data_IF_544696485247
#
_entry.id   IF_544696485247
#
_cell.length_a   1.000
_cell.length_b   1.000
_cell.length_c   1.000
_cell.angle_alpha   90.00
_cell.angle_beta   90.00
_cell.angle_gamma   90.00
#
_symmetry.space_group_name_H-M   'P 1'
#
loop_
_entity.id
_entity.type
_entity.pdbx_description
1 polymer ?
#
# COMPACT_ATOMS: atom_id res chain seq x y z
N UNK A 1 -46.44 -33.83 -7.61
CA UNK A 1 -45.61 -34.88 -7.13
C UNK A 1 -44.72 -34.52 -6.80
N UNK A 2 -43.75 -33.74 -6.10
CA UNK A 2 -42.65 -33.99 -5.79
C UNK A 2 -41.54 -35.34 -5.47
N UNK A 3 -41.42 -36.01 -6.68
CA UNK A 3 -40.49 -36.86 -6.82
C UNK A 3 -38.86 -36.29 -6.01
N UNK A 4 -38.11 -37.23 -5.49
CA UNK A 4 -36.65 -36.71 -5.40
C UNK A 4 -35.73 -35.39 -4.33
N UNK A 5 -36.59 -36.27 -3.20
CA UNK A 5 -35.61 -35.99 -1.83
C UNK A 5 -35.30 -37.28 -1.07
N UNK A 6 -35.35 -38.37 -1.87
CA UNK A 6 -34.95 -40.00 -1.13
C UNK A 6 -33.87 -40.87 -1.23
N UNK A 7 -32.45 -39.65 -1.90
CA UNK A 7 -31.57 -40.10 -1.91
C UNK A 7 -30.27 -39.20 -1.32
N UNK A 8 -29.26 -39.38 -0.47
CA UNK A 8 -28.21 -39.03 0.20
C UNK A 8 -27.31 -39.88 -0.83
N UNK A 9 -26.80 -38.93 -2.36
CA UNK A 9 -25.62 -38.86 -2.95
C UNK A 9 -26.05 -40.35 -4.10
N UNK A 10 -25.33 -41.63 -3.50
CA UNK A 10 -25.63 -43.14 -4.15
C UNK A 10 -26.59 -43.90 -3.21
N UNK A 11 -27.10 -43.32 -2.16
CA UNK A 11 -28.24 -44.31 -0.97
C UNK A 11 -29.55 -43.56 -0.79
N UNK A 12 -30.21 -44.59 -0.56
CA UNK A 12 -31.65 -44.19 -0.14
C UNK A 12 -31.17 -43.16 0.99
N UNK A 13 -32.16 -42.20 1.85
CA UNK A 13 -32.14 -41.49 3.07
C UNK A 13 -32.35 -42.58 4.18
N UNK A 14 -33.20 -43.69 3.76
CA UNK A 14 -33.42 -44.64 5.18
C UNK A 14 -31.81 -45.04 5.20
N UNK A 15 -31.23 -45.77 4.08
CA UNK A 15 -29.79 -46.69 4.23
C UNK A 15 -28.59 -45.63 4.56
N UNK A 16 -28.62 -44.09 4.23
CA UNK A 16 -27.89 -43.35 4.70
C UNK A 16 -27.84 -43.42 6.58
N UNK A 17 -28.88 -43.13 7.15
CA UNK A 17 -29.50 -43.37 8.33
C UNK A 17 -28.83 -44.20 9.16
N UNK A 18 -29.43 -45.85 8.58
CA UNK A 18 -28.21 -46.85 9.26
C UNK A 18 -27.09 -47.04 9.25
N UNK A 19 -26.51 -45.85 7.54
CA UNK A 19 -25.09 -46.01 7.95
C UNK A 19 -24.53 -45.12 8.85
N UNK A 20 -25.21 -44.32 8.83
CA UNK A 20 -25.01 -43.18 9.96
C UNK A 20 -24.89 -44.09 11.32
N UNK A 21 -25.80 -45.12 11.62
CA UNK A 21 -25.57 -45.83 13.09
C UNK A 21 -24.29 -46.66 12.92
N UNK A 22 -24.25 -47.22 12.43
CA UNK A 22 -23.14 -47.85 12.08
C UNK A 22 -21.65 -47.64 12.33
N UNK A 23 -21.51 -46.67 11.19
CA UNK A 23 -20.16 -45.44 11.70
C UNK A 23 -20.11 -44.69 13.40
N UNK A 24 -21.30 -44.35 13.66
CA UNK A 24 -21.25 -43.75 15.01
C UNK A 24 -20.49 -44.55 16.17
N UNK A 25 -20.74 -46.11 15.64
CA UNK A 25 -20.04 -47.23 16.41
C UNK A 25 -18.84 -47.14 16.67
N UNK A 26 -18.81 -47.51 15.39
CA UNK A 26 -16.70 -47.46 14.90
C UNK A 26 -16.16 -46.31 15.56
N UNK A 27 -16.81 -44.72 15.21
CA UNK A 27 -16.48 -43.68 16.11
C UNK A 27 -16.40 -43.60 17.51
N UNK A 28 -17.17 -44.65 18.31
CA UNK A 28 -17.46 -44.33 19.51
C UNK A 28 -16.05 -45.80 20.27
N UNK A 29 -15.99 -46.73 19.16
CA UNK A 29 -14.62 -47.52 19.87
C UNK A 29 -13.87 -46.71 19.05
N UNK A 30 -13.53 -46.34 18.41
CA UNK A 30 -11.89 -45.98 18.03
C UNK A 30 -11.98 -44.51 18.91
N UNK A 31 -13.05 -43.54 19.09
CA UNK A 31 -12.88 -42.68 21.04
C UNK A 31 -13.01 -43.39 22.03
N UNK A 32 -12.79 -44.20 22.56
CA UNK A 32 -12.87 -45.32 23.42
C UNK A 32 -11.03 -45.86 23.50
N UNK A 33 -11.09 -46.00 22.31
CA UNK A 33 -9.38 -47.04 22.03
C UNK A 33 -8.22 -45.35 22.31
N UNK A 34 -8.57 -44.32 21.76
CA UNK A 34 -7.55 -43.05 22.10
C UNK A 34 -7.41 -42.63 23.16
N UNK A 35 -8.71 -43.15 24.40
CA UNK A 35 -8.89 -42.58 25.41
C UNK A 35 -7.90 -43.54 26.41
N UNK A 36 -7.73 -45.18 26.24
CA UNK A 36 -7.41 -45.93 26.51
C UNK A 36 -5.89 -45.83 26.41
N UNK A 37 -5.31 -45.45 25.08
CA UNK A 37 -3.96 -45.48 24.94
C UNK A 37 -3.52 -43.67 25.81
N UNK A 38 -4.22 -42.95 25.91
CA UNK A 38 -3.79 -41.70 26.80
C UNK A 38 -3.46 -41.95 27.92
N UNK A 39 -4.97 -42.61 28.62
CA UNK A 39 -4.74 -43.25 30.17
C UNK A 39 -3.27 -43.98 30.06
N UNK A 40 -3.24 -44.81 29.72
CA UNK A 40 -1.42 -45.63 29.71
C UNK A 40 -0.62 -44.90 30.20
N UNK A 41 -0.56 -43.74 28.69
CA UNK A 41 0.67 -43.24 28.73
C UNK A 41 0.79 -42.27 29.41
N UNK A 42 -0.81 -42.06 30.23
CA UNK A 42 -0.78 -40.81 31.93
C UNK A 42 -0.03 -41.64 32.74
N UNK A 43 -0.48 -42.95 32.68
CA UNK A 43 0.17 -44.32 33.86
C UNK A 43 1.59 -44.60 33.56
N UNK A 44 2.23 -44.38 32.41
CA UNK A 44 3.61 -44.37 32.04
C UNK A 44 4.54 -42.87 32.67
N UNK A 45 3.97 -42.32 31.82
CA UNK A 45 4.69 -40.63 32.29
C UNK A 45 3.21 -39.61 32.80
N UNK A 46 3.18 -39.24 34.04
CA UNK A 46 2.21 -38.06 34.35
C UNK A 46 2.85 -37.02 34.08
N UNK A 47 1.69 -35.79 33.52
CA UNK A 47 1.39 -34.57 33.27
C UNK A 47 2.35 -34.45 34.21
N UNK A 48 3.41 -32.77 33.72
CA UNK A 48 3.99 -32.41 34.57
C UNK A 48 3.89 -30.98 34.90
N UNK A 49 3.30 -30.25 35.77
CA UNK A 49 3.30 -29.19 36.30
C UNK A 49 3.88 -27.80 35.99
N UNK A 50 3.47 -27.17 34.73
CA UNK A 50 4.50 -25.86 34.21
C UNK A 50 4.74 -25.14 35.46
N UNK A 51 6.02 -25.35 35.49
CA UNK A 51 6.82 -24.71 36.31
C UNK A 51 8.25 -24.92 37.00
N UNK A 52 8.38 -26.21 37.54
CA UNK A 52 9.48 -27.06 37.94
C UNK A 52 10.90 -27.33 36.98
N UNK A 53 11.74 -26.69 37.29
CA UNK A 53 13.16 -26.98 36.30
C UNK A 53 13.59 -28.07 37.60
N UNK A 54 12.93 -29.65 37.43
CA UNK A 54 13.59 -30.39 37.71
C UNK A 54 14.15 -31.18 36.91
N UNK A 55 16.29 -31.46 37.29
CA UNK A 55 17.28 -31.36 36.47
C UNK A 55 16.59 -33.50 35.66
N UNK A 56 16.14 -33.18 34.91
CA UNK A 56 15.85 -34.67 34.57
C UNK A 56 17.02 -35.93 34.22
N UNK A 57 17.51 -37.12 34.56
CA UNK A 57 18.65 -37.80 33.97
C UNK A 57 17.98 -37.60 32.18
N UNK A 58 19.60 -37.64 31.93
CA UNK A 58 19.43 -37.38 29.91
C UNK A 58 18.34 -38.55 29.61
N UNK A 59 18.87 -39.71 30.37
CA UNK A 59 18.43 -41.18 30.03
C UNK A 59 16.89 -41.75 29.93
N UNK A 60 16.09 -40.76 30.30
CA UNK A 60 14.72 -41.08 30.79
C UNK A 60 14.17 -40.14 30.69
N UNK A 61 13.91 -38.79 29.05
CA UNK A 61 13.12 -38.22 29.34
C UNK A 61 11.89 -38.55 28.76
N UNK A 62 10.85 -37.65 29.04
CA UNK A 62 9.28 -38.07 28.84
C UNK A 62 9.57 -38.65 27.12
N UNK A 63 10.11 -37.43 25.98
CA UNK A 63 10.06 -37.69 25.02
C UNK A 63 10.27 -39.45 24.32
N UNK A 64 11.46 -39.87 25.16
CA UNK A 64 11.98 -40.98 25.36
C UNK A 64 11.11 -42.49 25.43
N UNK A 65 10.54 -42.44 26.48
CA UNK A 65 9.58 -43.08 27.22
C UNK A 65 8.04 -43.55 26.27
N UNK A 66 7.84 -42.22 25.89
CA UNK A 66 6.78 -42.08 24.82
C UNK A 66 6.77 -42.51 23.82
N UNK A 67 8.30 -41.98 22.99
CA UNK A 67 8.61 -42.38 21.84
C UNK A 67 8.25 -44.48 21.56
N UNK A 68 9.31 -44.64 22.81
CA UNK A 68 9.10 -46.00 23.08
C UNK A 68 7.97 -46.81 23.09
N UNK A 69 6.98 -46.06 23.75
CA UNK A 69 5.58 -46.61 23.76
C UNK A 69 4.87 -46.69 22.52
N UNK A 70 5.13 -45.35 21.64
CA UNK A 70 4.36 -45.14 20.42
C UNK A 70 4.96 -46.10 19.35
N UNK A 71 6.19 -46.26 19.32
CA UNK A 71 6.81 -47.55 18.28
C UNK A 71 6.45 -48.70 18.81
N UNK A 72 6.08 -48.91 20.02
CA UNK A 72 5.94 -50.28 20.12
C UNK A 72 4.25 -51.08 19.87
N UNK A 73 3.33 -49.32 20.27
CA UNK A 73 1.79 -49.76 19.86
C UNK A 73 1.71 -49.24 18.33
N UNK A 74 3.02 -48.71 17.32
CA UNK A 74 2.46 -49.07 15.90
C UNK A 74 2.05 -47.34 15.75
N UNK A 75 2.18 -46.23 16.56
CA UNK A 75 1.59 -44.92 16.33
C UNK A 75 2.89 -43.84 16.35
N UNK A 76 2.29 -42.96 15.88
CA UNK A 76 3.54 -41.72 16.19
C UNK A 76 3.49 -41.42 17.72
N UNK A 77 4.78 -40.60 17.96
CA UNK A 77 5.13 -39.87 19.07
C UNK A 77 3.74 -38.72 19.32
N UNK A 78 3.43 -38.01 18.26
CA UNK A 78 2.45 -37.13 18.57
C UNK A 78 1.02 -37.35 18.83
N UNK A 79 0.66 -38.68 18.28
CA UNK A 79 -0.59 -39.34 18.49
C UNK A 79 -1.13 -39.07 20.12
N UNK A 80 0.51 -40.30 20.65
CA UNK A 80 0.74 -40.44 21.46
C UNK A 80 0.81 -39.43 22.92
N UNK A 81 1.62 -38.44 22.38
CA UNK A 81 1.50 -37.02 23.44
C UNK A 81 0.06 -36.62 23.53
N UNK A 82 -0.60 -36.64 22.32
CA UNK A 82 -1.86 -35.83 21.88
C UNK A 82 -3.54 -36.83 22.80
N UNK A 83 -3.22 -37.81 23.04
CA UNK A 83 -4.20 -38.73 23.52
C UNK A 83 -3.73 -38.69 24.90
N UNK A 84 -2.41 -38.42 25.54
CA UNK A 84 -1.71 -38.15 27.31
C UNK A 84 -2.57 -37.06 27.37
N UNK A 85 -2.62 -35.92 26.81
CA UNK A 85 -2.73 -34.31 27.08
C UNK A 85 -4.18 -34.26 27.07
N UNK A 86 -5.22 -35.05 26.14
CA UNK A 86 -6.20 -35.23 26.20
C UNK A 86 -7.18 -36.02 27.37
N UNK A 87 -6.68 -36.87 27.12
CA UNK A 87 -6.81 -38.25 28.47
C UNK A 87 -6.61 -37.33 30.35
N UNK A 88 -5.30 -36.48 30.15
CA UNK A 88 -5.13 -35.79 31.26
C UNK A 88 -6.54 -34.46 31.47
N UNK A 89 -6.96 -33.95 30.53
CA UNK A 89 -7.74 -32.85 30.36
C UNK A 89 -9.86 -33.71 30.50
N UNK A 90 -9.61 -34.31 30.19
CA UNK A 90 -11.34 -35.23 30.50
C UNK A 90 -10.99 -36.26 31.13
N UNK A 91 -11.04 -36.73 32.47
CA UNK A 91 -10.84 -37.69 33.48
C UNK A 91 -11.90 -38.70 33.17
N UNK A 92 -12.40 -39.78 33.31
CA UNK A 92 -12.70 -41.14 32.88
C UNK A 92 -14.76 -40.81 32.90
N UNK A 93 -14.86 -39.99 34.36
CA UNK A 93 -16.11 -39.99 34.60
C UNK A 93 -16.81 -38.56 33.85
N UNK A 94 -15.97 -37.78 33.35
CA UNK A 94 -16.33 -36.58 32.67
C UNK A 94 -16.58 -36.85 31.48
N UNK A 95 -15.99 -38.08 30.57
CA UNK A 95 -15.92 -38.10 29.14
C UNK A 95 -17.26 -38.72 28.93
N UNK A 96 -18.01 -38.07 27.66
CA UNK A 96 -19.03 -37.75 27.09
C UNK A 96 -19.71 -38.78 26.13
N UNK A 97 -20.51 -40.11 26.35
CA UNK A 97 -20.58 -40.94 25.51
C UNK A 97 -21.70 -40.27 23.75
N UNK A 98 -20.96 -40.79 22.92
CA UNK A 98 -21.45 -40.13 21.67
C UNK A 98 -20.91 -39.13 21.42
N UNK A 99 -20.04 -38.40 22.23
CA UNK A 99 -19.03 -37.37 21.61
C UNK A 99 -17.78 -38.07 20.89
N UNK A 100 -17.58 -37.52 20.07
CA UNK A 100 -16.56 -37.68 19.31
C UNK A 100 -15.13 -37.33 19.89
N UNK A 101 -13.86 -38.18 20.23
CA UNK A 101 -12.67 -38.09 20.80
C UNK A 101 -11.96 -36.66 20.21
N UNK A 102 -12.15 -36.29 18.58
CA UNK A 102 -11.74 -35.24 17.75
C UNK A 102 -12.80 -34.00 18.71
N UNK A 103 -13.75 -33.93 18.91
CA UNK A 103 -14.54 -32.76 20.01
C UNK A 103 -13.36 -32.66 21.46
N UNK A 104 -13.57 -33.86 21.89
CA UNK A 104 -12.90 -33.80 23.51
C UNK A 104 -11.38 -32.85 23.46
N UNK A 105 -11.09 -33.55 22.58
CA UNK A 105 -9.50 -32.84 22.00
C UNK A 105 -9.47 -31.37 21.55
N UNK A 106 -10.55 -31.42 21.09
CA UNK A 106 -10.69 -29.67 20.57
C UNK A 106 -10.99 -28.89 22.13
N UNK A 107 -12.09 -29.33 22.48
CA UNK A 107 -12.48 -28.67 23.87
C UNK A 107 -11.73 -28.80 24.86
N UNK A 108 -10.62 -29.52 24.87
CA UNK A 108 -9.70 -30.11 26.71
C UNK A 108 -8.69 -28.46 26.53
N UNK A 109 -8.97 -27.47 25.08
CA UNK A 109 -8.37 -26.14 25.10
C UNK A 109 -8.75 -24.93 25.95
N UNK A 110 -10.42 -25.39 26.92
CA UNK A 110 -10.68 -24.88 27.25
C UNK A 110 -10.02 -25.13 28.94
N UNK A 111 -9.34 -23.88 29.39
CA UNK A 111 -8.58 -23.69 30.24
C UNK A 111 -9.30 -24.28 31.80
N UNK A 112 -10.30 -23.68 32.15
CA UNK A 112 -11.50 -23.82 33.11
C UNK A 112 -11.85 -25.06 32.99
N UNK A 113 -11.42 -26.10 33.88
CA UNK A 113 -12.02 -27.48 34.17
C UNK A 113 -14.14 -27.68 34.27
N UNK A 114 -14.38 -26.62 34.96
CA UNK A 114 -15.57 -26.53 35.04
C UNK A 114 -16.46 -25.99 33.91
N UNK A 115 -15.91 -25.18 33.07
CA UNK A 115 -16.19 -24.46 31.96
C UNK A 115 -16.12 -25.41 30.95
N UNK A 116 -15.12 -26.20 30.85
CA UNK A 116 -14.60 -27.19 30.23
C UNK A 116 -16.20 -28.42 30.08
N UNK A 117 -16.34 -28.92 31.59
CA UNK A 117 -16.86 -29.99 31.62
C UNK A 117 -18.61 -29.89 31.13
N UNK A 118 -18.52 -28.13 31.26
CA UNK A 118 -20.67 -27.50 31.19
C UNK A 118 -20.12 -27.92 29.62
N UNK A 119 -19.39 -27.62 28.90
CA UNK A 119 -19.68 -27.46 27.78
C UNK A 119 -19.67 -28.56 26.87
N UNK A 120 -19.06 -29.67 27.13
CA UNK A 120 -19.21 -30.72 26.61
C UNK A 120 -20.81 -31.40 26.46
N UNK A 121 -21.25 -30.88 27.66
CA UNK A 121 -23.11 -31.42 27.75
C UNK A 121 -23.80 -30.85 26.90
N UNK A 122 -23.68 -29.60 26.23
CA UNK A 122 -24.47 -28.49 25.80
C UNK A 122 -23.78 -28.48 24.47
N UNK A 123 -24.55 -29.16 23.26
CA UNK A 123 -24.10 -28.92 22.25
C UNK A 123 -24.41 -27.16 21.84
N UNK A 124 -23.86 -26.64 20.20
CA UNK A 124 -24.51 -25.45 19.90
C UNK A 124 -26.20 -25.45 19.87
N UNK A 125 -26.75 -24.01 19.88
CA UNK A 125 -28.12 -23.66 20.02
C UNK A 125 -28.56 -24.65 18.34
N UNK A 126 -29.72 -25.38 18.13
CA UNK A 126 -30.15 -25.80 17.06
C UNK A 126 -29.64 -26.78 16.51
N UNK A 127 -28.74 -27.45 17.68
CA UNK A 127 -28.11 -28.87 17.26
C UNK A 127 -27.79 -30.06 18.08
N UNK A 128 -28.29 -31.14 17.69
CA UNK A 128 -28.55 -32.59 18.68
C UNK A 128 -26.82 -32.59 19.11
N UNK A 129 -25.92 -32.24 18.45
CA UNK A 129 -24.22 -32.97 18.84
C UNK A 129 -23.33 -32.06 18.08
N UNK A 130 -22.58 -31.93 18.53
CA UNK A 130 -21.02 -31.34 18.37
C UNK A 130 -20.65 -31.97 17.36
N UNK A 131 -20.29 -30.37 16.55
CA UNK A 131 -18.75 -31.28 15.15
C UNK A 131 -18.04 -30.66 15.64
N UNK A 132 -16.78 -30.97 15.31
CA UNK A 132 -15.31 -30.69 14.89
C UNK A 132 -15.48 -28.68 14.90
N UNK A 133 -15.95 -28.31 13.99
CA UNK A 133 -16.04 -27.16 13.26
C UNK A 133 -16.86 -26.30 15.10
N UNK A 134 -17.91 -26.76 15.12
CA UNK A 134 -18.53 -26.28 16.47
C UNK A 134 -17.66 -26.10 17.76
N UNK A 135 -16.89 -27.25 17.79
CA UNK A 135 -16.42 -27.49 18.92
C UNK A 135 -15.14 -26.21 18.83
N UNK A 136 -14.34 -26.23 17.43
CA UNK A 136 -13.52 -25.03 16.88
C UNK A 136 -13.69 -23.53 17.45
N UNK A 137 -15.13 -23.57 16.84
CA UNK A 137 -15.86 -22.18 16.93
C UNK A 137 -15.49 -21.80 18.78
N UNK A 138 -16.24 -22.77 19.37
CA UNK A 138 -16.08 -22.24 21.14
C UNK A 138 -14.97 -22.23 21.52
N UNK A 139 -13.75 -22.49 21.37
CA UNK A 139 -12.42 -22.37 21.77
C UNK A 139 -11.25 -21.56 20.57
N UNK A 140 -12.52 -20.77 20.08
CA UNK A 140 -11.35 -19.65 19.01
C UNK A 140 -10.76 -20.02 17.95
N UNK A 141 -10.65 -21.62 18.07
CA UNK A 141 -9.80 -21.90 16.52
C UNK A 141 -10.12 -21.60 15.22
N UNK A 142 -9.22 -22.20 14.11
CA UNK A 142 -10.08 -22.20 13.13
C UNK A 142 -10.80 -23.01 12.66
N UNK A 143 -11.87 -22.93 11.85
CA UNK A 143 -12.83 -23.59 11.40
C UNK A 143 -12.37 -24.22 9.78
N UNK A 144 -12.89 -25.61 10.01
CA UNK A 144 -12.74 -26.13 8.54
C UNK A 144 -13.40 -25.75 7.46
N UNK A 145 -15.04 -25.39 7.92
CA UNK A 145 -15.84 -24.69 7.05
C UNK A 145 -16.53 -23.61 7.84
N UNK A 146 -15.69 -22.51 6.95
CA UNK A 146 -16.27 -20.91 7.62
C UNK A 146 -17.78 -20.97 7.15
N UNK A 147 -18.44 -20.33 7.83
CA UNK A 147 -20.26 -20.03 7.77
C UNK A 147 -20.16 -18.61 7.93
N UNK A 148 -19.89 -18.11 8.86
CA UNK A 148 -20.13 -16.54 9.30
C UNK A 148 -19.13 -15.54 8.49
N UNK A 149 -19.22 -14.40 8.20
CA UNK A 149 -18.30 -13.85 7.55
C UNK A 149 -16.67 -13.33 8.14
N UNK A 150 -16.97 -13.39 9.06
CA UNK A 150 -15.65 -13.47 9.88
C UNK A 150 -14.63 -14.26 9.74
N UNK A 151 -15.39 -15.92 9.85
CA UNK A 151 -14.59 -16.88 9.84
C UNK A 151 -14.31 -17.29 8.27
N UNK A 152 -14.65 -16.38 7.14
CA UNK A 152 -14.69 -16.51 5.93
C UNK A 152 -13.41 -15.57 5.29
N UNK A 153 -13.56 -14.54 5.90
CA UNK A 153 -12.27 -13.46 6.33
C UNK A 153 -11.09 -14.26 6.46
N UNK A 154 -11.30 -14.78 7.67
CA UNK A 154 -9.86 -15.72 8.26
C UNK A 154 -9.10 -16.49 6.84
N UNK A 155 -10.65 -17.60 6.72
CA UNK A 155 -9.98 -18.25 5.78
C UNK A 155 -9.10 -17.41 4.28
N UNK A 156 -10.01 -16.59 4.21
CA UNK A 156 -9.07 -15.77 2.99
C UNK A 156 -7.86 -15.23 3.37
N UNK A 157 -7.66 -14.97 4.27
CA UNK A 157 -6.73 -14.01 4.85
C UNK A 157 -5.52 -15.24 5.19
N UNK A 158 -5.79 -16.84 5.44
CA UNK A 158 -4.90 -17.55 5.29
C UNK A 158 -4.21 -18.73 4.30
N UNK A 159 -5.39 -18.28 2.63
CA UNK A 159 -5.38 -18.70 1.45
C UNK A 159 -4.44 -17.44 1.20
N UNK A 160 -4.45 -16.11 1.03
CA UNK A 160 -3.58 -15.15 0.91
C UNK A 160 -2.45 -14.79 1.47
N UNK A 161 -1.45 -15.40 2.17
CA UNK A 161 -0.60 -15.01 2.78
C UNK A 161 0.78 -15.23 1.74
N UNK A 162 0.49 -15.52 0.45
CA UNK A 162 1.45 -15.29 -0.30
C UNK A 162 0.98 -14.05 -1.41
N UNK A 163 2.08 -13.24 -1.31
CA UNK A 163 1.84 -11.39 -1.82
C UNK A 163 1.62 -11.92 -3.73
N UNK A 164 2.08 -12.70 -4.20
CA UNK A 164 1.85 -12.81 -5.99
C UNK A 164 0.17 -13.25 -5.56
N UNK A 165 -0.76 -14.28 -4.48
CA UNK A 165 -2.03 -14.48 -4.35
C UNK A 165 -2.76 -13.37 -3.89
N UNK A 166 -2.04 -13.25 -2.95
CA UNK A 166 -2.78 -11.60 -2.50
C UNK A 166 -3.14 -10.70 -3.76
N UNK A 167 -2.13 -10.16 -4.40
CA UNK A 167 -2.19 -9.58 -5.39
C UNK A 167 -3.03 -9.86 -6.50
N UNK A 168 -3.50 -10.89 -7.33
CA UNK A 168 -3.97 -11.37 -8.23
C UNK A 168 -5.64 -11.25 -7.69
N UNK A 169 -5.39 -11.49 -6.41
CA UNK A 169 -6.91 -11.42 -5.67
C UNK A 169 -7.69 -10.45 -5.57
N UNK A 170 -6.72 -9.26 -5.29
CA UNK A 170 -7.47 -7.97 -4.82
C UNK A 170 -7.19 -7.64 -5.68
N UNK A 171 -6.82 -7.48 -7.42
CA UNK A 171 -6.96 -7.36 -8.34
C UNK A 171 -8.23 -7.37 -9.07
N UNK A 172 -8.69 -8.74 -8.68
CA UNK A 172 -9.87 -9.32 -9.33
C UNK A 172 -11.14 -8.92 -8.41
N UNK A 173 -10.90 -8.54 -6.93
CA UNK A 173 -11.83 -8.26 -6.42
C UNK A 173 -12.03 -6.29 -6.49
N UNK A 174 -10.82 -5.44 -7.04
CA UNK A 174 -11.33 -4.16 -7.54
C UNK A 174 -11.88 -4.10 -8.92
N UNK A 175 -11.57 -5.13 -9.68
CA UNK A 175 -12.66 -5.35 -10.77
C UNK A 175 -14.31 -5.71 -10.74
N UNK A 176 -14.21 -5.63 -9.48
CA UNK A 176 -15.87 -5.59 -9.24
C UNK A 176 -16.21 -4.95 -8.50
N UNK A 177 -17.36 -3.92 -9.18
CA UNK A 177 -17.81 -2.68 -9.01
C UNK A 177 -18.78 -2.41 -7.50
N UNK A 178 -19.42 -3.68 -7.27
CA UNK A 178 -20.26 -3.98 -6.27
C UNK A 178 -19.06 -3.38 -4.70
N UNK A 179 -18.25 -4.51 -5.23
CA UNK A 179 -17.15 -4.45 -4.14
C UNK A 179 -16.10 -2.92 -3.96
N UNK A 180 -15.84 -2.38 -4.61
CA UNK A 180 -15.10 -0.38 -5.06
C UNK A 180 -16.25 -0.07 -4.13
N UNK A 181 -17.67 0.40 -4.48
CA UNK A 181 -18.98 0.75 -3.87
C UNK A 181 -18.67 0.61 -2.03
N UNK A 182 -18.22 -0.52 -1.60
CA UNK A 182 -18.75 -1.29 -0.21
C UNK A 182 -17.43 -0.62 0.26
N UNK A 183 -15.97 -0.18 0.00
CA UNK A 183 -14.82 0.04 0.03
C UNK A 183 -14.97 1.58 1.01
N UNK A 184 -14.62 2.14 2.32
CA UNK A 184 -14.79 3.01 2.26
C UNK A 184 -13.91 4.36 1.76
N UNK A 185 -14.64 5.73 1.76
CA UNK A 185 -13.32 6.77 1.20
C UNK A 185 -12.27 6.51 1.79
N UNK A 186 -11.96 6.40 3.24
CA UNK A 186 -10.77 6.77 3.83
C UNK A 186 -9.64 5.53 2.99
N UNK A 187 -10.00 4.28 3.06
CA UNK A 187 -9.52 3.10 2.50
C UNK A 187 -9.27 2.88 0.95
N UNK A 188 -10.10 4.06 0.41
CA UNK A 188 -10.02 4.49 -0.74
C UNK A 188 -8.86 5.35 -1.26
N UNK A 189 -9.05 6.38 -0.49
CA UNK A 189 -7.58 7.37 -0.08
C UNK A 189 -6.25 6.84 -0.44
N UNK A 190 -6.29 5.68 1.05
CA UNK A 190 -5.01 5.29 1.06
C UNK A 190 -4.86 3.99 0.35
N UNK A 191 -5.09 3.68 -0.79
CA UNK A 191 -5.08 2.58 -1.55
C UNK A 191 -4.50 3.62 -2.77
N UNK A 192 -5.66 4.32 -3.00
CA UNK A 192 -4.52 5.52 -4.08
C UNK A 192 -2.81 6.26 -3.74
N UNK A 193 -3.17 6.68 -2.62
CA UNK A 193 -1.97 6.96 -1.92
C UNK A 193 -0.82 6.01 -2.31
N UNK A 194 -0.46 4.63 -1.69
CA UNK A 194 0.19 3.56 -1.87
C UNK A 194 0.37 3.33 -3.45
N UNK A 195 -0.54 2.95 -4.59
CA UNK A 195 -0.40 2.71 -5.45
C UNK A 195 0.26 4.54 -6.45
N UNK A 196 0.30 4.79 -6.08
CA UNK A 196 0.57 6.56 -6.68
C UNK A 196 2.11 6.31 -6.37
N UNK A 197 2.58 5.50 -4.98
CA UNK A 197 3.90 5.49 -4.93
C UNK A 197 4.82 5.48 -5.82
N UNK A 198 4.49 4.48 -7.00
CA UNK A 198 5.19 4.22 -8.18
C UNK A 198 4.77 5.56 -9.38
N UNK A 199 5.93 6.15 -10.07
CA UNK A 199 6.07 7.24 -10.14
C UNK A 199 5.25 7.22 -11.89
N UNK A 200 5.19 6.29 -12.47
CA UNK A 200 4.51 6.04 -13.83
C UNK A 200 2.50 5.29 -13.90
N UNK A 201 2.50 4.84 -12.92
CA UNK A 201 1.29 4.97 -12.21
C UNK A 201 0.68 6.45 -11.39
N UNK A 202 1.36 7.29 -10.96
CA UNK A 202 0.81 8.38 -10.39
C UNK A 202 0.97 9.42 -11.86
N UNK A 203 2.05 9.40 -12.66
CA UNK A 203 1.60 10.57 -13.89
C UNK A 203 0.70 9.79 -14.40
N UNK A 204 0.28 8.09 -15.03
CA UNK A 204 -0.61 7.99 -15.43
C UNK A 204 -2.18 8.23 -15.12
N UNK A 205 -2.29 8.53 -13.44
CA UNK A 205 -3.07 8.45 -12.56
C UNK A 205 -3.59 9.85 -12.52
N UNK A 206 -2.57 10.95 -12.27
CA UNK A 206 -2.73 12.04 -12.40
C UNK A 206 -3.37 12.74 -13.61
N UNK A 207 -2.55 12.13 -15.10
CA UNK A 207 -3.04 12.45 -16.48
C UNK A 207 -4.67 12.51 -16.30
N UNK A 208 -4.90 11.05 -15.76
CA UNK A 208 -6.79 10.38 -16.17
C UNK A 208 -7.34 11.38 -15.16
N UNK A 209 -6.85 11.71 -13.54
CA UNK A 209 -7.56 12.82 -13.01
C UNK A 209 -8.20 14.15 -13.99
N UNK A 210 -6.57 14.61 -14.26
CA UNK A 210 -6.95 16.21 -15.17
C UNK A 210 -7.53 15.99 -16.08
N UNK A 211 -8.20 14.93 -17.07
CA UNK A 211 -8.99 14.65 -17.75
C UNK A 211 -10.10 15.05 -17.66
N UNK A 212 -10.98 14.94 -16.15
CA UNK A 212 -11.97 15.58 -15.51
C UNK A 212 -11.79 17.29 -15.49
N UNK A 213 -12.74 17.80 -16.19
CA UNK A 213 -12.83 19.51 -15.76
C UNK A 213 -12.87 20.15 -14.48
N UNK A 214 -13.33 19.32 -13.69
CA UNK A 214 -13.86 20.18 -12.53
C UNK A 214 -12.70 19.71 -11.66
N UNK A 215 -11.67 18.69 -12.21
CA UNK A 215 -10.50 18.35 -11.09
C UNK A 215 -9.65 19.60 -11.76
N UNK A 216 -9.44 19.34 -12.81
CA UNK A 216 -8.39 20.33 -13.31
C UNK A 216 -8.42 21.57 -13.52
N UNK A 217 -9.61 22.43 -13.05
CA UNK A 217 -9.93 23.11 -12.74
C UNK A 217 -9.20 24.04 -10.98
N UNK A 218 -10.18 22.43 -10.37
CA UNK A 218 -9.67 22.65 -8.70
C UNK A 218 -8.07 22.75 -8.80
N UNK A 219 -7.51 21.62 -9.17
CA UNK A 219 -5.81 21.47 -9.22
C UNK A 219 -5.01 22.84 -9.97
N UNK A 220 -6.00 23.73 -10.52
CA UNK A 220 -5.05 25.03 -11.19
C UNK A 220 -5.29 25.98 -9.92
N UNK A 221 -6.26 25.35 -8.96
CA UNK A 221 -6.44 26.64 -8.25
C UNK A 221 -5.34 26.51 -7.07
N UNK A 222 -4.55 25.69 -6.91
CA UNK A 222 -3.63 25.75 -6.21
C UNK A 222 -2.34 26.04 -6.51
N UNK A 223 -1.77 26.73 -5.36
CA UNK A 223 -0.73 27.68 -5.58
C UNK A 223 0.15 26.51 -6.24
N UNK A 224 0.79 25.51 -5.30
CA UNK A 224 1.80 24.89 -5.92
C UNK A 224 1.43 24.13 -6.79
N UNK A 225 0.65 23.19 -6.99
CA UNK A 225 -0.18 22.84 -8.67
C UNK A 225 0.04 23.72 -9.83
N UNK A 226 -0.47 25.13 -9.41
CA UNK A 226 0.01 25.71 -10.62
C UNK A 226 1.40 25.99 -11.27
N UNK A 227 2.04 26.43 -9.71
CA UNK A 227 3.46 26.76 -9.96
C UNK A 227 4.15 25.86 -10.48
N UNK A 228 4.26 24.72 -10.01
CA UNK A 228 4.92 22.90 -10.50
C UNK A 228 4.32 23.17 -12.37
N UNK A 229 3.34 23.42 -12.84
CA UNK A 229 2.67 23.24 -14.25
C UNK A 229 3.57 24.16 -14.98
N UNK A 230 3.26 25.33 -14.61
CA UNK A 230 4.11 26.57 -14.95
C UNK A 230 5.40 26.83 -15.23
N UNK A 231 6.24 26.45 -14.35
CA UNK A 231 7.88 25.85 -14.43
C UNK A 231 8.08 24.79 -15.27
N UNK A 232 7.53 23.51 -15.84
CA UNK A 232 7.53 22.49 -16.46
C UNK A 232 7.00 23.21 -17.35
N UNK A 233 6.26 23.69 -17.73
CA UNK A 233 5.82 24.52 -19.18
C UNK A 233 6.95 25.76 -20.05
N UNK A 234 7.58 26.38 -18.85
CA UNK A 234 8.49 27.12 -19.36
C UNK A 234 9.96 25.87 -19.73
N UNK A 235 10.04 25.40 -18.82
CA UNK A 235 11.09 24.34 -19.22
C UNK A 235 10.95 23.25 -20.25
N UNK A 236 9.76 22.74 -20.77
CA UNK A 236 9.42 22.54 -22.09
C UNK A 236 9.90 23.49 -22.96
N UNK A 237 9.29 24.72 -23.07
CA UNK A 237 9.49 26.06 -24.27
C UNK A 237 11.09 25.54 -23.99
N UNK A 238 11.85 25.89 -23.27
CA UNK A 238 13.15 26.21 -23.33
C UNK A 238 13.79 24.44 -24.24
N UNK A 239 13.51 23.63 -23.56
CA UNK A 239 13.77 22.34 -24.35
C UNK A 239 13.40 22.13 -25.69
N UNK A 240 12.32 22.66 -26.24
CA UNK A 240 11.54 22.96 -27.84
C UNK A 240 12.98 23.49 -28.08
N UNK A 241 13.28 24.78 -27.54
CA UNK A 241 13.93 25.98 -28.54
C UNK A 241 15.51 25.12 -28.58
N UNK A 242 16.20 24.87 -27.45
CA UNK A 242 17.10 23.60 -27.86
C UNK A 242 17.56 22.75 -28.64
N UNK A 243 16.74 21.70 -28.71
CA UNK A 243 16.17 20.90 -29.50
C UNK A 243 16.20 21.63 -30.90
N UNK A 244 15.23 22.56 -31.06
CA UNK A 244 15.16 23.17 -32.57
C UNK A 244 16.70 23.54 -32.80
N UNK A 245 17.42 24.61 -32.20
CA UNK A 245 18.84 24.72 -31.95
C UNK A 245 19.76 23.48 -32.69
N UNK A 246 19.67 22.50 -31.65
CA UNK A 246 20.31 21.55 -32.56
C UNK A 246 20.24 20.58 -33.48
N UNK A 247 18.49 20.48 -33.80
CA UNK A 247 18.57 19.36 -34.91
C UNK A 247 17.86 19.82 -36.18
N UNK A 248 17.40 21.77 -35.83
CA UNK A 248 16.96 22.01 -37.23
C UNK A 248 17.89 22.24 -38.33
N UNK A 249 18.44 22.07 -39.45
CA UNK A 249 18.39 22.62 -40.55
C UNK A 249 18.70 23.98 -40.70
N UNK A 250 18.02 24.38 -40.54
CA UNK A 250 17.52 26.19 -40.42
C UNK A 250 17.88 27.13 -39.41
N UNK A 251 18.13 26.20 -38.11
CA UNK A 251 18.70 27.27 -37.03
C UNK A 251 19.59 27.95 -36.88
N UNK A 252 20.71 27.98 -37.70
CA UNK A 252 22.36 28.45 -37.96
C UNK A 252 21.55 29.88 -38.65
N UNK A 253 20.26 29.62 -39.54
CA UNK A 253 19.82 30.78 -40.44
C UNK A 253 18.93 31.58 -39.74
N UNK A 254 18.31 30.94 -39.23
CA UNK A 254 17.32 31.92 -38.23
C UNK A 254 18.06 32.75 -37.30
N UNK A 255 19.47 32.16 -36.41
CA UNK A 255 20.33 32.40 -35.57
C UNK A 255 20.95 34.08 -35.90
N UNK A 256 21.34 33.86 -37.65
CA UNK A 256 21.93 34.95 -37.75
C UNK A 256 20.95 35.89 -38.27
N UNK A 257 19.57 35.42 -38.87
CA UNK A 257 18.56 36.50 -39.04
C UNK A 257 18.29 37.19 -37.56
N UNK A 258 17.81 36.59 -36.71
CA UNK A 258 17.70 37.10 -35.23
C UNK A 258 19.05 38.10 -34.57
N UNK A 259 20.44 37.72 -34.84
CA UNK A 259 21.55 38.47 -34.56
C UNK A 259 21.63 39.94 -35.64
N UNK A 260 21.17 39.05 -36.44
CA UNK A 260 20.98 40.96 -37.44
C UNK A 260 19.94 41.99 -37.20
N UNK A 261 18.57 40.98 -36.74
CA UNK A 261 18.04 42.05 -35.99
C UNK A 261 18.57 42.80 -35.21
N UNK A 262 18.67 41.98 -34.10
CA UNK A 262 19.27 42.95 -32.94
C UNK A 262 20.47 43.92 -33.19
N UNK A 263 21.04 43.39 -34.32
CA UNK A 263 22.24 44.82 -34.95
C UNK A 263 21.07 45.82 -35.00
N UNK A 264 20.20 45.59 -36.41
CA UNK A 264 19.70 46.81 -36.81
C UNK A 264 18.90 47.88 -35.91
N UNK A 265 18.50 46.56 -34.66
CA UNK A 265 17.46 47.65 -33.40
C UNK A 265 18.44 48.35 -33.04
N UNK A 266 19.47 47.88 -32.51
CA UNK A 266 20.72 48.32 -31.60
C UNK A 266 21.38 50.29 -32.61
N UNK A 267 21.38 49.70 -33.49
CA UNK A 267 22.20 50.87 -34.68
C UNK A 267 20.44 51.76 -34.59
N UNK A 268 19.58 51.57 -34.79
CA UNK A 268 18.40 52.47 -34.99
C UNK A 268 18.07 52.81 -33.69
N UNK A 269 18.32 52.26 -32.63
CA UNK A 269 18.34 53.24 -31.37
C UNK A 269 19.37 54.19 -31.36
N UNK A 270 20.50 53.71 -31.75
CA UNK A 270 21.56 54.73 -31.62
C UNK A 270 21.47 56.15 -32.60
N UNK A 271 20.40 55.78 -33.99
CA UNK A 271 20.48 56.86 -34.98
C UNK A 271 19.69 57.80 -34.18
N UNK A 272 18.28 57.09 -33.47
CA UNK A 272 17.06 57.77 -33.28
C UNK A 272 17.16 58.37 -31.79
N UNK A 273 18.67 58.29 -31.36
CA UNK A 273 19.13 59.28 -30.16
C UNK A 273 19.59 60.59 -30.92
N UNK A 274 20.75 59.97 -31.69
CA UNK A 274 21.37 61.38 -32.46
C UNK A 274 20.76 62.63 -33.16
N UNK A 275 19.60 61.78 -33.84
CA UNK A 275 18.44 62.37 -34.53
C UNK A 275 17.65 63.48 -33.85
N UNK A 276 17.24 63.05 -32.11
CA UNK A 276 16.57 63.64 -31.39
C UNK A 276 17.41 64.92 -31.14
N UNK A 277 18.31 64.30 -30.63
CA UNK A 277 19.45 65.03 -29.66
C UNK A 277 19.86 66.36 -31.08
N UNK A 278 20.25 66.37 -32.55
CA UNK A 278 20.26 66.68 -33.53
C UNK A 278 19.22 68.27 -34.00
N UNK A 279 18.11 67.65 -33.52
CA UNK A 279 16.84 68.50 -33.48
C UNK A 279 16.59 69.44 -32.39
N UNK A 280 17.10 68.77 -31.09
CA UNK A 280 16.57 69.70 -29.66
C UNK A 280 17.73 70.55 -29.65
N UNK A 281 18.89 70.13 -29.59
CA UNK A 281 19.83 70.88 -29.44
C UNK A 281 19.83 72.45 -29.93
N UNK A 282 20.06 72.33 -31.35
CA UNK A 282 20.04 73.25 -31.97
C UNK A 282 18.81 74.59 -31.52
N UNK A 283 17.66 74.31 -31.70
CA UNK A 283 16.63 74.67 -30.70
C UNK A 283 16.76 75.85 -29.38
N UNK A 284 17.89 74.96 -28.36
CA UNK A 284 18.20 75.77 -27.22
C UNK A 284 19.40 77.14 -27.38
N UNK A 285 19.64 77.34 -28.98
CA UNK A 285 19.95 78.39 -29.34
C UNK A 285 19.37 79.48 -28.46
N UNK A 286 20.29 80.29 -28.54
CA UNK A 286 19.83 81.85 -27.75
C UNK A 286 19.12 81.64 -26.55
N UNK A 287 18.76 80.54 -25.45
CA UNK A 287 18.14 80.27 -24.59
C UNK A 287 19.68 79.99 -23.31
N UNK A 288 19.53 81.05 -22.07
CA UNK A 288 20.59 80.60 -21.09
C UNK A 288 19.83 79.41 -20.12
N UNK A 289 20.05 77.95 -20.09
CA UNK A 289 19.47 77.24 -18.86
C UNK A 289 20.10 77.57 -17.55
N UNK A 290 18.77 77.36 -16.73
CA UNK A 290 19.31 77.89 -15.50
C UNK A 290 20.08 76.76 -15.18
N UNK A 291 20.77 77.27 -13.70
CA UNK A 291 21.61 76.04 -13.27
C UNK A 291 20.87 74.95 -12.82
N UNK A 292 19.59 74.69 -12.42
CA UNK A 292 19.10 73.49 -11.84
C UNK A 292 18.85 72.57 -13.56
N UNK A 293 18.29 73.42 -14.59
CA UNK A 293 18.41 72.73 -15.75
C UNK A 293 19.79 72.34 -16.24
N UNK A 294 20.80 72.99 -16.20
CA UNK A 294 22.09 72.96 -16.61
C UNK A 294 22.26 71.22 -15.98
N UNK A 295 21.85 71.05 -14.27
CA UNK A 295 22.44 70.22 -13.66
C UNK A 295 21.74 68.59 -13.89
N UNK A 296 20.55 68.72 -14.09
CA UNK A 296 19.36 68.12 -14.88
C UNK A 296 20.21 67.28 -16.30
N UNK A 297 20.26 68.16 -17.13
CA UNK A 297 20.92 67.75 -18.36
C UNK A 297 22.19 67.40 -18.44
N UNK A 298 23.28 67.42 -17.06
CA UNK A 298 24.69 66.81 -17.23
C UNK A 298 24.28 65.47 -16.28
N UNK A 299 23.04 65.34 -15.79
CA UNK A 299 23.14 64.06 -15.31
C UNK A 299 22.91 62.79 -15.96
N UNK A 300 21.82 63.12 -17.54
CA UNK A 300 21.03 62.57 -18.10
C UNK A 300 22.05 62.47 -19.24
N UNK A 301 23.16 63.39 -19.74
CA UNK A 301 24.41 63.18 -20.22
C UNK A 301 25.39 62.04 -19.54
N UNK A 302 25.53 62.14 -18.46
CA UNK A 302 26.21 61.27 -17.86
C UNK A 302 25.55 59.41 -17.90
N UNK A 303 24.51 59.48 -17.90
CA UNK A 303 23.98 58.11 -17.94
C UNK A 303 24.10 57.70 -19.08
N UNK A 304 24.17 58.45 -20.60
CA UNK A 304 23.84 58.27 -21.92
C UNK A 304 25.32 57.61 -22.15
N UNK A 305 26.84 58.79 -21.56
CA UNK A 305 27.88 58.22 -22.16
C UNK A 305 28.41 57.25 -21.33
N UNK A 306 27.81 56.66 -19.86
CA UNK A 306 27.92 54.92 -19.17
C UNK A 306 27.12 53.97 -20.27
N UNK A 307 26.21 54.32 -20.73
CA UNK A 307 25.27 53.61 -21.79
C UNK A 307 26.24 53.23 -22.54
N UNK A 308 26.53 53.96 -23.54
CA UNK A 308 27.53 53.78 -24.55
C UNK A 308 28.49 53.47 -24.16
N UNK A 309 29.16 53.29 -23.30
CA UNK A 309 30.60 52.65 -22.87
C UNK A 309 30.20 51.24 -22.31
N UNK A 310 29.13 50.80 -21.96
CA UNK A 310 28.77 49.38 -22.01
C UNK A 310 28.12 48.90 -23.44
N UNK A 311 27.48 49.51 -24.65
CA UNK A 311 27.04 49.02 -25.73
C UNK A 311 28.39 48.77 -26.37
N UNK A 312 29.97 49.63 -26.59
CA UNK A 312 31.17 49.23 -27.38
C UNK A 312 31.45 48.39 -26.54
N UNK A 313 31.50 48.35 -25.14
CA UNK A 313 32.55 47.39 -24.43
C UNK A 313 31.24 45.81 -24.88
N UNK A 314 30.22 45.84 -24.90
CA UNK A 314 29.78 44.57 -25.18
C UNK A 314 29.74 44.16 -26.97
N UNK A 315 29.79 44.75 -27.51
CA UNK A 315 29.86 44.46 -28.96
C UNK A 315 31.30 44.38 -29.09
N UNK A 316 32.38 45.01 -28.55
CA UNK A 316 34.08 44.37 -28.51
C UNK A 316 34.38 43.18 -28.04
N UNK A 317 33.68 43.06 -26.93
CA UNK A 317 34.14 41.70 -25.74
C UNK A 317 33.13 40.77 -26.21
N UNK A 318 31.78 40.86 -26.84
CA UNK A 318 30.55 39.85 -26.84
C UNK A 318 29.86 39.78 -25.01
N UNK A 319 30.06 40.45 -24.25
CA UNK A 319 29.94 40.30 -23.13
C UNK A 319 29.21 41.35 -22.29
N UNK A 320 27.50 41.16 -22.58
CA UNK A 320 26.42 41.57 -22.31
C UNK A 320 26.06 41.71 -20.58
N UNK A 321 27.26 41.50 -20.34
CA UNK A 321 26.68 41.59 -18.11
C UNK A 321 26.85 43.12 -17.99
N UNK A 322 25.91 43.77 -17.00
CA UNK A 322 25.70 45.11 -17.12
C UNK A 322 26.49 45.14 -15.68
N UNK A 323 27.70 46.56 -15.63
CA UNK A 323 27.85 46.06 -14.17
C UNK A 323 27.06 46.92 -12.98
N UNK A 324 27.53 46.76 -12.07
CA UNK A 324 26.02 46.78 -10.60
C UNK A 324 26.41 48.37 -10.63
N UNK A 325 27.29 49.30 -11.22
CA UNK A 325 27.53 50.68 -10.80
C UNK A 325 26.79 51.53 -12.33
N UNK A 326 26.37 50.65 -13.58
CA UNK A 326 25.57 51.27 -14.50
C UNK A 326 24.12 50.96 -14.33
N UNK A 327 23.97 49.74 -13.34
CA UNK A 327 22.36 49.53 -13.52
C UNK A 327 22.01 50.65 -12.40
N UNK A 328 23.03 50.90 -11.17
CA UNK A 328 22.32 51.96 -10.14
C UNK A 328 22.22 53.38 -10.92
N UNK A 329 22.81 53.19 -11.47
CA UNK A 329 22.89 54.80 -12.21
C UNK A 329 21.85 54.40 -13.72
N UNK A 330 21.22 53.90 -14.13
CA UNK A 330 19.98 53.60 -15.00
C UNK A 330 18.65 53.76 -14.08
N UNK A 331 18.98 53.01 -12.92
CA UNK A 331 17.96 52.95 -11.83
C UNK A 331 17.47 54.55 -11.43
N UNK A 332 18.59 55.23 -11.16
CA UNK A 332 18.49 56.91 -10.69
C UNK A 332 18.75 57.02 -9.40
N UNK A 333 19.02 55.78 -8.81
CA UNK A 333 19.46 55.90 -7.30
C UNK A 333 21.54 56.15 -7.25
#
# INVERSE_FOLDING_TARGET
>A
MPDEIDKVGSVSQSRYEQIVAELRDVVEQQTRGQFTIGDRALEIELMRESGGHNAVDPEWSMTATLTRLAEDIGLKFSTVKSARWTSSRWPADRRQKGVSYTVHRILAYIENDQERFDAILTPPEGKARWTPDDASRRVGNRVETPVTPKEKITAIHTLAQDDQVAAAVTSDFLKRPEVTTKVTAVDKARVVEEFTRDEQVATTAATNLLRRPDIAFKAESDDTARFQVSHAQAERSRQARDHFEDTSPVAPAVKKIDRTVEFLDLVTACHSFVAAAGRTVPGLRDRTLSEDEAVIVHQNVAKVRATLDWIETAVDTGKVDMDDELARMLRGE
#
